data_IF_322448136978
#
_entry.id   IF_322448136978
#
_cell.length_a   1.000
_cell.length_b   1.000
_cell.length_c   1.000
_cell.angle_alpha   90.00
_cell.angle_beta   90.00
_cell.angle_gamma   90.00
#
_symmetry.space_group_name_H-M   'P 1'
#
loop_
_entity.id
_entity.type
_entity.pdbx_description
1 polymer ?
#
# COMPACT_ATOMS: atom_id res chain seq x y z
N UNK A 1 -13.20 -13.52 25.82
CA UNK A 1 -12.67 -12.51 24.38
C UNK A 1 -11.12 -12.38 25.01
N UNK A 2 -10.28 -13.15 24.19
CA UNK A 2 -8.55 -13.18 24.33
C UNK A 2 -8.21 -12.16 23.84
N UNK A 3 -7.43 -10.93 24.26
CA UNK A 3 -6.82 -10.48 23.30
C UNK A 3 -4.88 -10.44 23.16
N UNK A 4 -4.51 -10.40 21.31
CA UNK A 4 -3.89 -11.13 21.58
C UNK A 4 -2.79 -10.00 20.90
N UNK A 5 -1.34 -9.04 20.77
CA UNK A 5 -0.14 -8.72 19.99
C UNK A 5 0.19 -9.42 19.34
N UNK A 6 -0.15 -9.79 17.87
CA UNK A 6 0.76 -10.66 16.72
C UNK A 6 1.46 -10.33 16.22
N UNK A 7 2.18 -8.38 16.39
CA UNK A 7 3.35 -7.72 15.72
C UNK A 7 4.17 -8.05 16.83
N UNK A 8 4.62 -7.80 17.99
CA UNK A 8 5.16 -8.44 19.15
C UNK A 8 5.36 -10.15 19.84
N UNK A 9 4.43 -10.39 19.55
CA UNK A 9 4.34 -12.28 20.01
C UNK A 9 4.45 -13.47 19.19
N UNK A 10 3.65 -12.89 17.79
CA UNK A 10 3.49 -13.91 17.07
C UNK A 10 2.19 -15.09 17.19
N UNK A 11 1.95 -15.57 16.93
CA UNK A 11 0.69 -16.20 17.18
C UNK A 11 0.88 -17.71 18.01
N UNK A 12 2.87 -18.36 18.12
CA UNK A 12 2.98 -19.69 18.61
C UNK A 12 2.66 -20.13 19.86
N UNK A 13 2.24 -18.61 21.12
CA UNK A 13 1.59 -19.49 22.05
C UNK A 13 0.63 -19.76 22.33
N UNK A 14 -0.60 -19.49 21.06
CA UNK A 14 -2.43 -19.50 21.26
C UNK A 14 -2.74 -20.81 20.13
N UNK A 15 -1.88 -20.90 19.00
CA UNK A 15 -2.14 -21.03 18.35
C UNK A 15 -2.33 -23.01 18.47
N UNK A 16 -3.67 -24.35 18.48
CA UNK A 16 -3.58 -25.11 18.40
C UNK A 16 -3.66 -26.21 17.32
N UNK A 17 -3.21 -27.64 17.07
CA UNK A 17 -3.84 -28.06 15.74
C UNK A 17 -4.91 -28.42 15.64
N UNK A 18 -5.59 -27.99 14.76
CA UNK A 18 -6.92 -28.18 14.20
C UNK A 18 -7.02 -26.98 13.82
N UNK A 19 -6.83 -25.98 14.34
CA UNK A 19 -7.41 -23.98 14.35
C UNK A 19 -7.06 -23.72 12.91
N UNK A 20 -8.77 -22.87 12.54
CA UNK A 20 -8.38 -22.21 11.29
C UNK A 20 -8.22 -20.68 11.76
N UNK A 21 -7.37 -20.31 11.41
CA UNK A 21 -6.69 -18.90 11.57
C UNK A 21 -7.23 -17.92 10.25
N UNK A 22 -7.89 -16.84 10.50
CA UNK A 22 -9.21 -16.20 10.11
C UNK A 22 -8.28 -14.64 9.93
N UNK A 23 -7.51 -14.57 8.83
CA UNK A 23 -6.74 -12.59 8.62
C UNK A 23 -7.49 -12.28 7.62
N UNK A 24 -8.49 -11.58 8.58
CA UNK A 24 -9.17 -10.55 7.92
C UNK A 24 -8.81 -9.27 7.83
N UNK A 25 -8.46 -8.50 6.48
CA UNK A 25 -7.60 -7.47 6.87
C UNK A 25 -5.85 -7.18 7.11
N UNK A 26 -5.37 -8.50 7.19
CA UNK A 26 -3.98 -8.13 7.66
C UNK A 26 -2.91 -7.63 6.57
N UNK A 27 -2.78 -6.34 7.30
CA UNK A 27 -2.04 -5.13 6.40
C UNK A 27 -0.62 -5.66 6.42
N UNK A 28 0.15 -5.44 5.82
CA UNK A 28 2.14 -5.60 5.91
C UNK A 28 2.57 -6.56 6.45
N UNK A 29 3.23 -5.68 7.18
CA UNK A 29 3.86 -6.92 8.46
C UNK A 29 3.03 -8.01 9.38
N UNK A 30 1.89 -7.59 9.92
CA UNK A 30 0.69 -8.58 10.13
C UNK A 30 0.21 -9.54 9.90
N UNK A 31 0.35 -9.17 8.62
CA UNK A 31 0.26 -10.55 6.86
C UNK A 31 1.30 -11.57 7.08
N UNK A 32 2.72 -10.93 6.99
CA UNK A 32 3.91 -11.66 7.44
C UNK A 32 3.80 -12.34 8.14
N UNK A 33 3.71 -11.96 9.93
CA UNK A 33 3.91 -12.93 11.24
C UNK A 33 2.46 -13.48 10.78
N UNK A 34 1.31 -13.41 10.69
CA UNK A 34 0.85 -14.78 10.63
C UNK A 34 1.07 -15.82 9.43
N UNK A 35 1.07 -15.62 8.50
CA UNK A 35 1.70 -16.44 7.79
C UNK A 35 3.04 -17.19 8.05
N UNK A 36 4.01 -16.69 8.98
CA UNK A 36 5.43 -17.20 9.35
C UNK A 36 4.78 -17.70 10.45
N UNK A 37 3.98 -17.78 11.94
CA UNK A 37 3.45 -18.11 12.72
C UNK A 37 2.74 -19.75 12.24
N UNK A 38 1.57 -19.98 11.11
CA UNK A 38 1.24 -20.71 10.80
C UNK A 38 2.01 -21.74 10.21
N UNK A 39 3.12 -21.20 9.56
CA UNK A 39 4.27 -21.98 8.46
C UNK A 39 4.84 -22.71 9.60
N UNK A 40 5.39 -22.04 10.52
CA UNK A 40 6.32 -22.53 12.01
C UNK A 40 5.07 -23.57 12.55
N UNK A 41 4.35 -23.11 12.70
CA UNK A 41 3.43 -24.30 13.36
C UNK A 41 3.11 -25.42 12.76
N UNK A 42 3.06 -25.71 11.75
CA UNK A 42 2.37 -27.10 10.76
C UNK A 42 0.82 -27.30 10.64
N UNK A 43 0.28 -27.64 11.75
CA UNK A 43 -1.06 -27.90 12.36
C UNK A 43 -1.83 -27.22 12.10
N UNK A 44 -1.88 -25.72 11.53
CA UNK A 44 -3.29 -25.10 11.71
C UNK A 44 -3.91 -25.15 9.94
N UNK A 45 -4.85 -24.43 9.61
CA UNK A 45 -5.33 -23.74 8.62
C UNK A 45 -5.40 -22.14 8.85
N UNK A 46 -5.10 -21.91 7.30
CA UNK A 46 -4.95 -20.59 7.46
C UNK A 46 -5.80 -20.01 6.43
N UNK A 47 -7.00 -19.16 6.06
CA UNK A 47 -7.43 -18.48 5.46
C UNK A 47 -7.43 -16.65 5.23
N UNK A 48 -6.36 -16.00 4.07
CA UNK A 48 -6.47 -14.62 4.59
C UNK A 48 -6.30 -14.19 3.02
N UNK A 49 -7.44 -12.82 3.90
CA UNK A 49 -7.83 -11.77 3.19
C UNK A 49 -7.43 -10.72 2.94
N UNK A 50 -5.75 -10.23 2.81
CA UNK A 50 -5.03 -9.33 3.07
C UNK A 50 -5.93 -7.78 2.01
N UNK A 51 -5.28 -6.52 2.67
CA UNK A 51 -5.57 -5.46 2.34
C UNK A 51 -4.62 -4.81 1.75
N UNK A 52 -3.52 -4.41 2.25
CA UNK A 52 -2.42 -3.46 1.82
C UNK A 52 -0.98 -4.76 1.81
N UNK A 53 0.07 -4.24 1.41
CA UNK A 53 1.32 -5.27 1.45
C UNK A 53 2.13 -4.08 2.15
N UNK A 54 1.74 -2.77 1.79
CA UNK A 54 3.40 -1.85 2.26
C UNK A 54 3.24 -1.29 3.37
N UNK A 55 2.64 -1.94 4.75
CA UNK A 55 2.81 -1.37 5.99
C UNK A 55 3.63 -2.41 6.73
N UNK A 56 4.80 -2.54 6.41
CA UNK A 56 6.27 -3.11 7.23
C UNK A 56 6.56 -2.06 7.93
N UNK A 57 7.71 -2.47 8.39
CA UNK A 57 8.54 -2.03 9.17
C UNK A 57 10.04 -2.57 9.08
N UNK A 58 10.76 -1.69 7.88
CA UNK A 58 11.75 -2.19 7.66
C UNK A 58 12.15 -0.96 6.16
N UNK A 59 13.16 -1.55 5.37
CA UNK A 59 13.46 -0.62 4.98
C UNK A 59 13.43 -1.37 3.32
N UNK A 60 13.41 -2.98 3.48
CA UNK A 60 13.24 -3.43 2.16
C UNK A 60 11.59 -4.86 2.87
N UNK A 61 11.04 -5.61 2.36
CA UNK A 61 10.81 -6.94 2.45
C UNK A 61 11.54 -7.50 1.72
N UNK A 62 11.57 -8.44 2.76
CA UNK A 62 12.24 -9.70 2.28
C UNK A 62 11.83 -10.91 1.65
N UNK A 63 11.97 -12.00 0.54
CA UNK A 63 10.91 -13.13 0.43
C UNK A 63 10.99 -14.11 1.63
N UNK A 64 10.21 -14.55 2.04
CA UNK A 64 10.06 -15.80 2.86
C UNK A 64 10.06 -17.09 2.68
N UNK A 65 9.55 -16.97 0.93
CA UNK A 65 9.89 -18.58 0.82
C UNK A 65 11.07 -18.84 0.21
N UNK A 66 11.63 -20.39 0.53
CA UNK A 66 12.57 -20.47 -0.23
C UNK A 66 12.73 -20.29 -1.90
N UNK A 67 12.40 -20.31 -2.60
CA UNK A 67 11.81 -19.95 -4.12
C UNK A 67 12.24 -18.31 -4.04
N UNK A 68 11.21 -17.79 -3.32
CA UNK A 68 11.35 -16.25 -3.23
C UNK A 68 13.12 -15.75 -3.21
N UNK A 69 13.34 -16.16 -2.16
CA UNK A 69 15.09 -16.41 -1.78
C UNK A 69 15.44 -16.63 -2.64
N UNK A 70 15.78 -17.84 -3.35
CA UNK A 70 16.84 -18.31 -4.24
C UNK A 70 16.65 -17.64 -5.81
N UNK A 71 15.87 -16.54 -5.73
CA UNK A 71 14.92 -15.75 -6.88
C UNK A 71 15.65 -14.08 -6.50
N UNK A 72 16.19 -13.80 -5.42
CA UNK A 72 16.72 -12.58 -4.20
C UNK A 72 15.34 -11.75 -4.36
N UNK A 73 14.24 -11.81 -4.44
CA UNK A 73 13.21 -11.18 -4.42
C UNK A 73 13.22 -10.20 -3.42
N UNK A 74 13.39 -8.96 -3.46
CA UNK A 74 13.30 -7.70 -2.28
C UNK A 74 12.63 -6.32 -3.03
N UNK A 75 11.46 -6.30 -2.08
CA UNK A 75 10.70 -5.45 -2.82
C UNK A 75 11.35 -3.87 -1.27
N UNK A 76 11.33 -3.05 -2.36
CA UNK A 76 11.27 -1.35 -1.58
C UNK A 76 9.75 -0.77 -1.03
N UNK A 77 10.02 -0.67 -0.44
CA UNK A 77 8.52 0.02 0.80
C UNK A 77 7.95 1.31 -0.46
N UNK A 78 8.37 1.62 -1.53
CA UNK A 78 8.03 2.86 -2.16
C UNK A 78 7.19 1.67 -3.48
N UNK A 79 7.58 0.31 -3.74
CA UNK A 79 6.96 -0.35 -4.39
C UNK A 79 5.73 -1.32 -4.16
N UNK A 80 5.66 -1.49 -2.73
CA UNK A 80 5.09 -1.90 -1.89
C UNK A 80 3.80 -1.11 -1.69
N UNK A 81 3.99 0.44 -2.20
CA UNK A 81 2.85 1.62 -1.55
C UNK A 81 2.46 1.63 -3.01
N UNK A 82 2.72 1.67 -4.55
CA UNK A 82 2.34 1.15 -5.67
C UNK A 82 1.43 0.65 -5.90
N UNK A 83 2.01 -1.28 -5.13
CA UNK A 83 0.71 -2.35 -5.19
C UNK A 83 -0.68 -1.92 -4.26
N UNK A 84 -0.36 -0.66 -3.70
CA UNK A 84 -1.67 0.20 -2.65
C UNK A 84 -2.07 0.90 -2.99
N UNK A 85 -1.29 1.56 -4.39
CA UNK A 85 -2.24 2.99 -5.23
C UNK A 85 -2.21 2.63 -6.50
N UNK A 86 -1.93 1.25 -7.07
CA UNK A 86 -2.46 0.83 -8.39
C UNK A 86 -3.78 0.89 -8.49
N UNK A 87 -5.18 1.16 -7.65
CA UNK A 87 -6.60 1.05 -7.25
C UNK A 87 -7.02 2.47 -7.96
N UNK A 88 -7.33 1.93 -9.22
CA UNK A 88 -8.28 3.42 -10.54
C UNK A 88 -7.29 4.68 -10.55
N UNK A 89 -6.13 4.57 -10.64
CA UNK A 89 -5.59 5.49 -11.70
C UNK A 89 -6.02 7.11 -12.64
N UNK A 90 -7.38 6.62 -12.97
CA UNK A 90 -8.58 7.10 -13.44
C UNK A 90 -8.57 7.96 -12.16
N UNK A 91 -9.45 7.75 -11.38
CA UNK A 91 -10.87 8.66 -10.24
C UNK A 91 -9.47 9.63 -9.61
N UNK A 92 -8.26 9.30 -9.67
CA UNK A 92 -7.12 10.06 -8.93
C UNK A 92 -6.34 11.15 -9.79
N UNK A 93 -6.59 11.63 -10.79
CA UNK A 93 -6.09 12.18 -11.77
C UNK A 93 -6.36 13.65 -11.57
N UNK A 94 -7.30 14.22 -11.70
CA UNK A 94 -7.60 15.53 -11.04
C UNK A 94 -6.93 16.17 -9.76
N UNK A 95 -7.67 14.94 -8.82
CA UNK A 95 -7.08 15.70 -6.97
C UNK A 95 -5.12 15.48 -7.45
N UNK A 96 -4.96 14.46 -8.04
CA UNK A 96 -2.85 14.48 -8.13
C UNK A 96 -2.58 15.37 -8.96
N UNK A 97 -3.10 16.09 -9.79
CA UNK A 97 -3.49 17.50 -10.84
C UNK A 97 -3.17 18.49 -10.32
N UNK A 98 -4.16 18.84 -9.35
CA UNK A 98 -4.25 20.08 -8.19
C UNK A 98 -3.44 20.13 -7.23
N UNK A 99 -2.97 18.83 -6.78
CA UNK A 99 -1.47 18.91 -5.67
C UNK A 99 -0.28 19.15 -6.44
N UNK A 100 -0.38 18.65 -7.23
CA UNK A 100 1.09 19.04 -8.54
C UNK A 100 1.11 20.71 -8.87
N UNK A 101 -0.15 20.84 -9.18
CA UNK A 101 -0.24 22.39 -9.67
C UNK A 101 0.41 23.29 -7.77
N UNK A 102 -0.22 23.02 -7.09
CA UNK A 102 -0.19 23.40 -6.00
C UNK A 102 1.47 23.26 -5.15
N UNK A 103 2.37 22.37 -5.68
CA UNK A 103 3.32 22.48 -5.25
C UNK A 103 4.17 23.52 -6.55
N UNK A 104 3.79 23.79 -7.43
CA UNK A 104 4.23 24.98 -8.50
C UNK A 104 3.99 26.06 -7.90
N UNK A 105 2.35 26.35 -7.36
CA UNK A 105 2.36 27.88 -6.49
C UNK A 105 3.20 27.69 -5.34
N UNK A 106 3.36 26.95 -4.10
CA UNK A 106 4.03 26.53 -2.96
C UNK A 106 5.65 27.10 -3.84
N UNK A 107 5.85 26.75 -4.87
CA UNK A 107 7.62 26.86 -5.07
C UNK A 107 7.47 28.02 -5.20
N UNK A 108 6.53 29.12 -6.03
CA UNK A 108 6.43 30.32 -6.65
C UNK A 108 6.66 30.94 -5.37
N UNK A 109 6.24 31.03 -4.28
CA UNK A 109 5.69 31.74 -3.15
C UNK A 109 7.53 31.29 -2.17
N UNK A 110 8.37 30.85 -3.05
CA UNK A 110 9.56 30.25 -2.02
C UNK A 110 9.27 28.84 -0.73
N UNK A 111 8.34 28.55 -0.67
CA UNK A 111 7.91 27.44 0.41
C UNK A 111 8.37 26.61 -0.14
N UNK A 112 9.58 25.72 0.16
CA UNK A 112 10.44 24.35 0.69
C UNK A 112 9.41 23.45 0.81
N UNK A 113 9.17 22.41 0.14
CA UNK A 113 8.90 21.39 0.76
C UNK A 113 9.17 20.43 0.91
N UNK A 114 9.28 19.03 2.16
CA UNK A 114 10.52 18.35 2.07
C UNK A 114 10.60 17.28 1.21
N UNK A 115 11.44 16.55 0.79
CA UNK A 115 11.12 15.16 0.15
C UNK A 115 10.55 14.31 1.01
N UNK A 116 9.72 13.62 0.60
CA UNK A 116 8.91 12.50 0.97
C UNK A 116 10.22 11.58 1.75
N UNK A 117 9.34 11.80 3.25
CA UNK A 117 10.41 11.28 4.32
C UNK A 117 11.76 12.07 5.04
N UNK A 118 12.03 13.34 4.52
CA UNK A 118 12.78 14.44 4.56
C UNK A 118 11.91 15.56 5.93
N UNK A 119 12.52 15.71 7.19
CA UNK A 119 11.50 16.68 8.02
C UNK A 119 11.03 17.86 7.12
N UNK A 120 10.75 18.57 6.52
CA UNK A 120 9.84 19.23 5.48
C UNK A 120 8.94 18.85 5.27
N UNK A 121 7.72 19.71 5.66
CA UNK A 121 6.24 19.36 6.05
C UNK A 121 5.61 19.23 3.93
N UNK A 122 4.97 17.88 4.02
CA UNK A 122 4.12 17.98 2.24
C UNK A 122 3.13 19.19 1.99
N UNK A 123 2.99 18.98 0.95
CA UNK A 123 1.62 20.11 0.31
C UNK A 123 0.70 19.94 0.86
N UNK A 124 -0.03 18.74 1.15
CA UNK A 124 -1.23 18.84 1.96
C UNK A 124 -1.07 18.20 3.44
N UNK A 125 -0.15 18.90 4.25
CA UNK A 125 -0.09 19.11 5.55
C UNK A 125 -0.81 19.43 6.14
N UNK A 126 -1.47 18.75 7.10
CA UNK A 126 -2.92 18.70 7.37
C UNK A 126 -4.13 19.18 6.97
N UNK A 127 -4.35 18.78 5.44
CA UNK A 127 -5.27 18.85 4.50
C UNK A 127 -5.87 17.90 4.41
N UNK A 128 -7.14 17.99 4.20
CA UNK A 128 -8.38 16.59 4.21
C UNK A 128 -8.21 16.49 2.50
N UNK A 129 -7.81 15.49 2.41
CA UNK A 129 -7.53 14.67 0.84
C UNK A 129 -8.87 15.00 -0.06
N UNK A 130 -9.69 15.10 0.39
CA UNK A 130 -10.81 15.81 -0.96
C UNK A 130 -10.75 16.85 -0.96
N UNK A 131 -10.12 17.76 -0.42
CA UNK A 131 -10.38 19.37 -0.93
C UNK A 131 -10.00 19.46 -2.43
N UNK A 132 -8.92 18.32 -2.41
CA UNK A 132 -7.97 18.12 -3.59
C UNK A 132 -8.84 17.69 -4.87
N UNK A 133 -9.63 17.04 -4.84
CA UNK A 133 -10.80 17.05 -5.86
C UNK A 133 -11.64 18.35 -6.06
N UNK A 134 -12.14 19.45 -5.44
CA UNK A 134 -12.59 20.69 -5.61
C UNK A 134 -11.39 21.41 -6.51
N UNK A 135 -10.31 20.95 -7.35
CA UNK A 135 -9.62 21.71 -7.71
C UNK A 135 -8.35 22.80 -6.91
N UNK A 136 -7.21 23.31 -7.76
CA UNK A 136 -6.41 24.01 -7.46
C UNK A 136 -7.04 25.02 -6.20
N UNK A 137 -7.74 26.04 -6.90
CA UNK A 137 -8.29 27.28 -6.29
C UNK A 137 -8.51 26.85 -4.51
N UNK A 138 -9.76 26.48 -4.70
CA UNK A 138 -10.17 25.44 -3.16
C UNK A 138 -9.36 25.07 -2.16
N UNK A 139 -8.25 24.23 -3.17
CA UNK A 139 -6.94 23.68 -2.40
C UNK A 139 -5.86 24.51 -1.60
N UNK A 140 -5.15 25.58 -2.45
CA UNK A 140 -4.76 26.58 -2.40
C UNK A 140 -5.52 27.46 -0.97
N UNK A 141 -6.45 27.88 -1.58
CA UNK A 141 -6.58 28.78 -0.35
C UNK A 141 -6.77 27.97 1.40
N UNK A 142 -7.02 26.43 1.14
CA UNK A 142 -6.93 25.75 2.64
C UNK A 142 -5.52 25.91 3.14
N UNK A 143 -4.92 25.54 2.06
CA UNK A 143 -3.37 25.41 1.91
C UNK A 143 -2.50 26.34 2.63
N UNK A 144 -2.56 27.74 2.12
CA UNK A 144 -2.19 28.59 2.61
C UNK A 144 -2.78 29.34 3.84
N UNK A 145 -4.38 29.37 3.85
CA UNK A 145 -4.81 29.83 5.06
C UNK A 145 -3.55 28.81 6.19
N UNK A 146 -3.80 27.43 6.30
CA UNK A 146 -2.89 26.98 7.27
C UNK A 146 -1.58 26.99 7.35
N UNK A 147 -1.26 27.53 6.38
CA UNK A 147 0.12 28.03 6.60
C UNK A 147 0.27 29.47 6.72
N UNK A 148 -0.39 30.14 7.38
CA UNK A 148 -0.63 31.62 7.72
C UNK A 148 -0.14 32.36 6.21
N UNK A 149 -0.41 31.93 5.24
CA UNK A 149 0.31 32.40 3.51
C UNK A 149 -1.34 33.09 2.84
N UNK A 150 -1.22 34.92 2.59
CA UNK A 150 -2.07 35.13 1.86
C UNK A 150 -2.55 34.31 1.10
N UNK A 151 -4.14 34.84 0.70
CA UNK A 151 -5.03 34.13 -0.65
C UNK A 151 -3.93 33.86 -2.03
N UNK A 152 -4.15 32.94 -2.71
CA UNK A 152 -3.75 33.00 -4.05
C UNK A 152 -4.46 34.02 -4.71
N UNK A 153 -3.72 34.81 -5.59
CA UNK A 153 -4.47 35.58 -6.75
C UNK A 153 -4.79 34.18 -7.69
N UNK A 154 -5.62 34.97 -8.86
CA UNK A 154 -6.19 34.37 -10.24
C UNK A 154 -4.90 34.10 -11.04
N UNK A 155 -4.12 35.33 -11.14
CA UNK A 155 -2.78 35.12 -11.82
C UNK A 155 -1.84 34.27 -11.67
N UNK A 156 -1.73 33.98 -9.82
CA UNK A 156 -0.57 32.80 -9.16
C UNK A 156 -1.37 31.60 -9.70
N UNK A 157 -2.71 31.35 -9.72
CA UNK A 157 -3.66 30.32 -10.33
C UNK A 157 -3.06 29.89 -11.11
N UNK A 158 -3.30 30.20 -11.98
CA UNK A 158 -3.05 30.34 -13.61
C UNK A 158 -1.64 30.23 -14.17
N UNK A 159 -0.46 31.16 -13.35
CA UNK A 159 1.11 30.46 -13.61
C UNK A 159 1.18 29.23 -13.28
N UNK A 160 0.69 28.79 -11.92
CA UNK A 160 0.93 27.49 -11.34
C UNK A 160 0.48 26.52 -12.26
N UNK A 161 -0.71 26.46 -12.55
CA UNK A 161 -1.39 25.70 -13.90
C UNK A 161 -0.39 25.20 -14.81
N UNK A 162 -0.05 26.79 -15.56
CA UNK A 162 0.81 26.67 -16.77
C UNK A 162 1.93 25.94 -16.24
N UNK A 163 2.87 26.62 -15.60
CA UNK A 163 4.13 25.85 -15.10
C UNK A 163 4.65 23.86 -14.85
N UNK A 164 2.93 23.93 -14.29
CA UNK A 164 2.66 22.30 -13.67
C UNK A 164 2.69 21.44 -15.08
N UNK A 165 1.64 21.65 -15.80
CA UNK A 165 1.74 21.19 -17.12
C UNK A 165 2.15 20.09 -17.46
N UNK A 166 3.30 20.59 -18.15
CA UNK A 166 4.21 19.80 -18.63
C UNK A 166 4.70 18.43 -18.25
N UNK A 167 5.41 19.14 -16.79
CA UNK A 167 5.77 18.29 -15.81
C UNK A 167 4.47 17.04 -15.18
N UNK A 168 3.50 17.42 -14.95
CA UNK A 168 2.88 16.48 -15.09
C UNK A 168 1.85 15.81 -15.75
N UNK A 169 1.91 15.79 -17.26
CA UNK A 169 1.33 15.13 -17.66
C UNK A 169 2.58 14.02 -18.44
N UNK A 170 3.77 14.33 -18.27
CA UNK A 170 4.99 13.11 -18.25
C UNK A 170 4.56 12.10 -16.81
N UNK A 171 4.66 12.82 -15.82
CA UNK A 171 4.21 11.93 -14.61
C UNK A 171 2.81 11.10 -14.71
N UNK A 172 1.64 11.57 -15.48
CA UNK A 172 0.49 11.08 -15.74
C UNK A 172 0.63 9.45 -16.81
N UNK A 173 1.63 10.02 -17.47
CA UNK A 173 1.57 8.80 -18.75
C UNK A 173 2.79 8.36 -18.38
N UNK A 174 3.87 8.28 -16.96
CA UNK A 174 4.31 7.06 -16.34
C UNK A 174 2.96 6.43 -15.48
N UNK A 175 2.11 7.12 -14.93
CA UNK A 175 1.49 6.74 -14.05
C UNK A 175 0.65 5.27 -14.13
N UNK A 176 0.44 5.33 -15.63
CA UNK A 176 -0.34 4.15 -16.25
C UNK A 176 0.36 2.73 -15.85
N UNK A 177 2.00 2.67 -15.91
CA UNK A 177 2.39 1.35 -15.46
C UNK A 177 1.71 1.00 -14.31
N UNK A 178 2.13 1.82 -13.43
CA UNK A 178 1.57 2.02 -11.90
C UNK A 178 0.56 0.75 -11.50
N UNK A 179 -0.62 0.55 -12.68
CA UNK A 179 -1.69 0.22 -12.30
C UNK A 179 -0.86 -1.93 -12.81
N UNK A 180 -0.75 -1.53 -13.29
CA UNK A 180 0.36 -2.92 -13.95
C UNK A 180 1.30 -3.47 -13.07
N UNK A 181 2.34 -2.93 -12.60
CA UNK A 181 3.27 -3.07 -11.62
C UNK A 181 3.20 -3.05 -10.19
N UNK A 182 1.77 -2.15 -9.80
CA UNK A 182 1.40 -2.56 -8.57
C UNK A 182 0.90 -3.58 -8.49
N UNK A 183 -0.14 -4.38 -9.44
CA UNK A 183 -0.60 -5.95 -9.47
C UNK A 183 0.36 -6.79 -9.37
N UNK A 184 1.55 -6.76 -10.47
CA UNK A 184 2.14 -7.56 -10.53
C UNK A 184 3.34 -7.34 -8.79
N UNK A 185 3.73 -6.68 -8.58
CA UNK A 185 3.98 -6.28 -6.81
C UNK A 185 2.90 -6.86 -5.80
N UNK A 186 1.90 -6.57 -5.99
CA UNK A 186 0.98 -7.46 -5.08
C UNK A 186 0.88 -9.23 -5.36
N UNK A 187 0.57 -9.15 -6.22
CA UNK A 187 0.77 -10.57 -7.31
C UNK A 187 2.43 -11.33 -6.31
N UNK A 188 3.17 -10.96 -6.32
CA UNK A 188 4.51 -11.41 -5.77
C UNK A 188 4.44 -11.52 -4.52
N UNK A 189 3.87 -10.62 -3.71
CA UNK A 189 3.96 -10.48 -2.46
C UNK A 189 3.04 -11.99 -1.74
N UNK A 190 1.74 -12.20 -2.61
CA UNK A 190 0.90 -13.42 -2.20
C UNK A 190 1.44 -14.43 -2.52
N UNK A 191 2.00 -14.39 -3.66
CA UNK A 191 2.90 -15.71 -4.40
C UNK A 191 3.79 -16.69 -2.97
N UNK A 192 4.76 -15.43 -2.88
CA UNK A 192 6.04 -15.13 -1.86
C UNK A 192 4.87 -16.14 -0.51
N UNK A 193 4.25 -15.49 0.02
CA UNK A 193 3.35 -15.90 1.02
C UNK A 193 2.47 -17.74 0.79
N UNK A 194 2.16 -17.42 0.10
CA UNK A 194 1.36 -18.99 -0.33
C UNK A 194 2.92 -19.60 -0.36
N UNK A 195 3.72 -19.94 -1.39
CA UNK A 195 4.90 -20.72 -1.44
C UNK A 195 6.05 -20.98 0.21
N UNK A 196 6.15 -19.62 0.99
CA UNK A 196 6.00 -20.04 2.65
C UNK A 196 5.80 -20.76 3.13
N UNK A 197 4.31 -20.99 2.86
CA UNK A 197 3.42 -22.10 3.79
C UNK A 197 3.69 -23.17 2.75
N UNK A 198 3.51 -23.12 1.62
CA UNK A 198 3.93 -24.97 0.51
C UNK A 198 5.25 -25.23 1.48
N UNK A 199 6.29 -24.47 1.38
CA UNK A 199 7.47 -24.86 2.03
C UNK A 199 7.47 -25.91 3.78
N UNK A 200 5.94 -25.24 4.06
CA UNK A 200 6.13 -25.90 5.57
C UNK A 200 5.24 -27.18 5.45
N UNK A 201 4.92 -27.78 4.13
CA UNK A 201 4.02 -28.98 3.47
C UNK A 201 2.15 -28.19 3.55
N UNK A 202 2.41 -27.03 3.71
CA UNK A 202 0.99 -26.64 3.75
C UNK A 202 0.00 -26.61 2.08
N UNK A 203 -1.23 -27.07 1.67
CA UNK A 203 -1.59 -27.32 0.14
C UNK A 203 -1.99 -25.55 0.85
N UNK A 204 -1.93 -24.86 -0.48
CA UNK A 204 -2.37 -23.67 -0.83
C UNK A 204 -3.04 -23.43 -2.10
N UNK A 205 -3.66 -22.93 -1.71
CA UNK A 205 -5.41 -22.74 -3.16
C UNK A 205 -5.29 -20.99 -2.66
N UNK A 206 -5.40 -20.14 -4.06
CA UNK A 206 -5.66 -18.73 -4.39
C UNK A 206 -7.05 -18.35 -5.38
N UNK A 207 -7.42 -17.44 -4.98
CA UNK A 207 -8.77 -17.04 -5.37
C UNK A 207 -9.78 -15.82 -5.13
N UNK A 208 -10.32 -15.49 -5.94
CA UNK A 208 -10.77 -14.12 -6.03
C UNK A 208 -11.78 -13.98 -4.87
N UNK A 209 -11.76 -13.38 -3.66
CA UNK A 209 -12.74 -13.94 -2.86
C UNK A 209 -14.01 -12.61 -3.27
N UNK A 210 -13.79 -11.22 -3.35
CA UNK A 210 -14.80 -10.37 -3.88
C UNK A 210 -15.17 -9.98 -5.20
N UNK A 211 -16.32 -9.33 -6.22
CA UNK A 211 -16.70 -9.15 -7.17
C UNK A 211 -15.31 -7.52 -7.21
N UNK A 212 -14.75 -7.15 -8.15
CA UNK A 212 -14.38 -5.65 -8.14
C UNK A 212 -15.11 -4.84 -7.93
N UNK A 213 -16.54 -4.53 -7.69
CA UNK A 213 -17.08 -3.70 -7.58
C UNK A 213 -17.02 -3.45 -5.72
N UNK A 214 -16.76 -4.60 -5.05
CA UNK A 214 -16.80 -4.75 -3.69
C UNK A 214 -15.54 -4.33 -3.20
N UNK A 215 -14.63 -4.81 -3.97
CA UNK A 215 -13.34 -4.87 -3.48
C UNK A 215 -12.32 -4.87 -4.14
N UNK A 216 -11.23 -3.67 -4.67
CA UNK A 216 -10.48 -3.85 -5.50
C UNK A 216 -9.09 -4.70 -5.03
N UNK A 217 -9.41 -5.09 -3.83
CA UNK A 217 -8.27 -5.98 -3.35
C UNK A 217 -8.98 -7.24 -2.84
N UNK A 218 -8.82 -8.27 -3.97
CA UNK A 218 -9.83 -9.36 -3.56
C UNK A 218 -8.48 -10.74 -4.05
N UNK A 219 -7.50 -10.75 -4.24
CA UNK A 219 -6.57 -12.17 -4.09
C UNK A 219 -6.34 -12.52 -2.79
N UNK A 220 -7.51 -13.68 -2.40
CA UNK A 220 -7.31 -13.83 -1.08
C UNK A 220 -6.32 -15.32 -1.39
N UNK A 221 -6.03 -15.91 -0.04
CA UNK A 221 -5.74 -17.15 -0.38
C UNK A 221 -6.25 -18.18 1.25
N UNK A 222 -6.06 -19.63 0.70
CA UNK A 222 -6.64 -20.53 1.81
C UNK A 222 -5.12 -21.95 1.94
N UNK A 223 -4.40 -22.23 3.21
CA UNK A 223 -3.46 -23.00 3.63
C UNK A 223 -4.13 -24.07 4.43
N UNK A 224 -4.34 -25.38 3.83
CA UNK A 224 -4.33 -26.33 4.24
C UNK A 224 -3.23 -27.12 4.87
N UNK A 225 -3.49 -27.85 6.07
CA UNK A 225 -2.30 -28.23 7.13
C UNK A 225 -1.66 -29.71 6.39
N UNK A 226 -0.91 -30.16 5.80
CA UNK A 226 -0.41 -31.90 6.11
C UNK A 226 -1.31 -32.64 6.30
N UNK A 227 -1.81 -33.55 5.88
CA UNK A 227 -2.53 -34.68 6.73
C UNK A 227 -1.90 -34.79 7.90
N UNK A 228 -2.11 -35.74 9.22
CA UNK A 228 -1.06 -35.98 10.19
C UNK A 228 -1.56 -37.28 9.37
N UNK A 229 -1.78 -37.85 8.53
CA UNK A 229 -1.51 -39.50 7.98
C UNK A 229 -0.70 -39.84 6.77
N UNK A 230 0.27 -38.63 6.64
CA UNK A 230 1.34 -39.09 5.71
C UNK A 230 2.54 -38.70 6.41
#
# INVERSE_FOLDING_TARGET
FREHDVLDRGLQSVLESGDLVVGLHPCGLLGERIVESVAAHGGCALLMVPCCVHKQCGLVRAARSRAGRRARVVLAPSALKKASMALDASLTVAPRRARHELRALLRARGVHLGAEGGGGGSEMDGVQSRVARRGIAALAAVVLKKRGLPPPTEQELEAAVSASRAEFEALRRLSLLEVVLGALVELLVIIDRALCLADAGHTVRHFLAFKSTASDRNIAFFAEPPNPSE
#
